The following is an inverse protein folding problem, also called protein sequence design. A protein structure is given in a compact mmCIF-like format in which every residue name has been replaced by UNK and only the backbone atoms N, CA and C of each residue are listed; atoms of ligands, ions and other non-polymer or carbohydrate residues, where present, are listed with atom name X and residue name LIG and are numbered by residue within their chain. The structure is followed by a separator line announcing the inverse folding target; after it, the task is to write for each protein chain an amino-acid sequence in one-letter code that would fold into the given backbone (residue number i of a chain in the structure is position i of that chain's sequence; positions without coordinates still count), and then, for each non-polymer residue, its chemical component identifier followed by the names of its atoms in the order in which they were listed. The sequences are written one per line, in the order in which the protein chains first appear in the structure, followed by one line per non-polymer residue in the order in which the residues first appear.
data_IF_357011392833
#
_entry.id   IF_357011392833
#
_cell.length_a   1.000
_cell.length_b   1.000
_cell.length_c   1.000
_cell.angle_alpha   90.00
_cell.angle_beta   90.00
_cell.angle_gamma   90.00
#
_symmetry.space_group_name_H-M   'P 1'
#
loop_
_entity.id
_entity.type
_entity.pdbx_description
1 polymer ?
#
# COMPACT_ATOMS: atom_id res chain seq x y z
N UNK A 1 -5.98 5.35 4.72
CA UNK A 1 -7.36 4.00 4.24
C UNK A 1 -8.52 4.42 4.53
N UNK A 2 -8.91 4.00 4.04
CA UNK A 2 -10.68 4.91 4.15
C UNK A 2 -11.42 4.27 5.14
N UNK A 3 -11.92 4.41 6.48
CA UNK A 3 -12.65 3.91 7.45
C UNK A 3 -13.82 4.01 7.11
N UNK A 4 -14.95 2.53 7.09
CA UNK A 4 -15.95 2.48 6.70
C UNK A 4 -16.72 1.49 7.18
N UNK A 5 -17.66 1.70 7.69
CA UNK A 5 -18.69 0.37 8.56
C UNK A 5 -19.39 -0.37 7.58
N UNK A 6 -18.50 -1.81 7.45
CA UNK A 6 -19.12 -2.87 7.07
C UNK A 6 -20.43 -3.34 6.44
N UNK A 7 -21.10 -2.64 7.98
CA UNK A 7 -23.20 -3.33 7.55
C UNK A 7 -23.67 -2.04 6.72
N UNK A 8 -22.92 -1.17 6.52
CA UNK A 8 -23.78 0.03 5.55
C UNK A 8 -23.83 -0.17 4.33
N UNK A 9 -24.12 -1.65 3.54
CA UNK A 9 -24.36 -2.19 2.74
C UNK A 9 -24.86 -0.96 1.18
N UNK A 10 -26.09 -0.64 1.51
CA UNK A 10 -26.89 0.40 0.56
C UNK A 10 -26.26 1.44 0.30
N UNK A 11 -25.27 2.06 1.23
CA UNK A 11 -25.09 3.49 1.43
C UNK A 11 -23.75 3.51 0.52
N UNK A 12 -23.14 2.37 0.21
CA UNK A 12 -21.57 2.02 -0.58
C UNK A 12 -22.13 2.13 -1.64
N UNK A 13 -23.52 1.40 -2.67
CA UNK A 13 -23.84 1.14 -4.05
C UNK A 13 -24.10 2.66 -4.46
N UNK A 14 -24.20 3.92 -3.95
CA UNK A 14 -24.64 5.08 -4.33
C UNK A 14 -23.60 5.95 -3.91
N UNK A 15 -22.28 5.90 -3.14
CA UNK A 15 -21.34 6.75 -2.77
C UNK A 15 -20.15 6.09 -3.92
N UNK A 16 -20.32 7.22 -4.74
CA UNK A 16 -19.01 7.73 -5.62
C UNK A 16 -18.40 8.03 -5.01
N UNK A 17 -17.41 7.17 -4.11
CA UNK A 17 -16.08 7.96 -3.31
C UNK A 17 -15.21 8.16 -4.96
N UNK A 18 -13.82 9.01 -4.10
CA UNK A 18 -12.56 9.13 -4.93
C UNK A 18 -11.86 8.11 -5.55
N UNK A 19 -11.92 7.03 -4.34
CA UNK A 19 -11.43 5.49 -4.59
C UNK A 19 -12.30 4.57 -5.50
N UNK A 20 -13.30 5.22 -6.22
CA UNK A 20 -14.32 4.03 -6.53
C UNK A 20 -13.98 4.03 -7.87
N UNK A 21 -13.49 2.78 -8.77
CA UNK A 21 -13.03 2.12 -10.04
C UNK A 21 -14.06 2.60 -11.09
N UNK A 22 -15.38 2.83 -10.14
CA UNK A 22 -16.69 3.59 -11.32
C UNK A 22 -16.18 4.58 -12.28
N UNK A 23 -15.76 5.76 -10.91
CA UNK A 23 -15.52 6.94 -11.35
C UNK A 23 -14.60 6.92 -12.75
N UNK A 24 -13.42 6.28 -12.32
CA UNK A 24 -12.06 5.92 -13.15
C UNK A 24 -12.19 5.19 -14.70
N UNK A 25 -13.19 4.67 -14.38
CA UNK A 25 -13.67 4.22 -15.61
C UNK A 25 -15.14 4.34 -16.62
N UNK A 26 -15.47 5.22 -16.40
CA UNK A 26 -16.61 6.05 -16.99
C UNK A 26 -16.26 6.47 -18.06
N UNK A 27 -14.98 6.94 -18.61
CA UNK A 27 -14.70 7.52 -19.79
C UNK A 27 -14.50 6.13 -20.62
N UNK A 28 -13.79 5.07 -20.45
CA UNK A 28 -13.52 3.84 -21.14
C UNK A 28 -15.33 3.00 -21.13
N UNK A 29 -15.34 3.41 -20.08
CA UNK A 29 -16.78 2.63 -20.15
C UNK A 29 -17.75 3.27 -20.91
N UNK A 30 -17.91 4.50 -21.45
CA UNK A 30 -18.75 5.50 -22.44
C UNK A 30 -18.47 4.75 -23.92
N UNK A 31 -17.01 4.91 -23.97
CA UNK A 31 -16.57 4.10 -24.92
C UNK A 31 -16.79 3.12 -25.82
N UNK A 32 -16.93 2.41 -24.69
CA UNK A 32 -16.96 0.69 -25.04
C UNK A 32 -18.37 0.28 -25.14
N UNK A 33 -19.66 1.34 -24.17
CA UNK A 33 -21.03 1.56 -24.79
C UNK A 33 -20.82 1.69 -26.28
N UNK A 34 -20.42 2.81 -26.76
CA UNK A 34 -20.62 2.97 -28.05
C UNK A 34 -20.43 2.31 -29.28
N UNK A 35 -18.85 1.26 -28.73
CA UNK A 35 -18.51 0.58 -29.19
C UNK A 35 -19.64 -0.53 -29.59
N UNK A 36 -19.98 -1.02 -28.12
CA UNK A 36 -20.47 -2.52 -28.59
C UNK A 36 -22.39 -2.49 -29.12
N UNK A 37 -22.87 -0.97 -28.86
CA UNK A 37 -24.18 -0.41 -29.29
C UNK A 37 -23.74 -0.57 -31.01
N UNK A 38 -23.05 -0.06 -31.66
CA UNK A 38 -22.72 -0.15 -33.23
C UNK A 38 -22.17 -1.19 -33.69
N UNK A 39 -21.73 -2.15 -32.85
CA UNK A 39 -21.34 -3.85 -33.49
C UNK A 39 -23.11 -4.12 -33.23
N UNK A 40 -23.60 -3.97 -32.46
CA UNK A 40 -25.40 -4.60 -32.50
C UNK A 40 -26.17 -3.91 -33.27
N UNK A 41 -26.23 -2.82 -33.88
CA UNK A 41 -26.65 -2.63 -34.91
C UNK A 41 -26.45 -2.61 -35.80
N UNK A 42 -24.73 -2.82 -36.43
CA UNK A 42 -24.51 -3.30 -37.33
C UNK A 42 -25.12 -4.58 -37.76
N UNK A 43 -24.54 -5.74 -36.63
CA UNK A 43 -24.94 -7.48 -36.87
C UNK A 43 -26.63 -7.26 -37.17
N UNK A 44 -27.15 -6.48 -36.29
CA UNK A 44 -28.97 -6.60 -37.01
C UNK A 44 -29.42 -6.34 -37.63
N UNK A 45 -28.60 -5.18 -38.86
CA UNK A 45 -28.94 -4.61 -39.90
C UNK A 45 -28.27 -5.25 -41.39
N UNK A 46 -27.64 -6.51 -41.39
CA UNK A 46 -26.20 -6.34 -42.34
C UNK A 46 -25.91 -8.20 -42.27
N UNK A 47 -25.83 -8.61 -40.97
CA UNK A 47 -25.18 -10.23 -41.03
C UNK A 47 -26.53 -11.16 -40.02
N UNK A 48 -27.38 -11.13 -39.95
CA UNK A 48 -28.39 -11.86 -39.60
C UNK A 48 -28.70 -13.26 -40.91
N UNK A 49 -27.43 -14.21 -40.96
CA UNK A 49 -27.51 -15.65 -41.33
C UNK A 49 -27.59 -16.71 -40.14
N UNK A 50 -28.05 -17.89 -41.09
CA UNK A 50 -28.09 -19.22 -39.74
C UNK A 50 -26.73 -19.79 -39.84
N UNK A 51 -25.78 -19.06 -41.17
CA UNK A 51 -24.13 -19.50 -40.99
C UNK A 51 -22.97 -19.14 -40.04
N UNK A 52 -23.58 -17.77 -39.98
CA UNK A 52 -22.93 -16.75 -38.97
C UNK A 52 -23.35 -16.97 -37.75
N UNK A 53 -24.92 -17.31 -37.37
CA UNK A 53 -24.89 -18.13 -35.70
C UNK A 53 -24.39 -19.78 -35.25
N UNK A 54 -23.74 -20.55 -36.49
CA UNK A 54 -23.26 -21.72 -35.84
C UNK A 54 -22.04 -21.36 -35.87
N UNK A 55 -21.35 -20.44 -36.35
CA UNK A 55 -20.12 -20.21 -36.06
C UNK A 55 -19.87 -19.49 -34.76
N UNK A 56 -20.30 -18.44 -34.88
CA UNK A 56 -20.68 -18.19 -33.26
C UNK A 56 -20.57 -18.67 -31.90
N UNK A 57 -21.58 -20.26 -32.03
CA UNK A 57 -21.81 -21.20 -31.69
C UNK A 57 -20.59 -21.78 -30.64
N UNK A 58 -19.98 -22.28 -31.97
CA UNK A 58 -18.47 -22.75 -32.02
C UNK A 58 -17.50 -21.98 -31.17
N UNK A 59 -17.00 -20.38 -31.28
CA UNK A 59 -16.56 -19.25 -31.02
C UNK A 59 -16.55 -19.41 -29.72
N UNK A 60 -18.03 -19.26 -29.12
CA UNK A 60 -18.46 -18.79 -27.93
C UNK A 60 -18.11 -19.91 -26.76
N UNK A 61 -17.79 -20.94 -27.17
CA UNK A 61 -17.32 -22.23 -26.55
C UNK A 61 -15.53 -21.86 -25.75
N UNK A 62 -14.91 -21.39 -27.29
CA UNK A 62 -13.83 -21.01 -27.13
C UNK A 62 -13.13 -19.91 -25.97
N UNK A 63 -14.27 -18.97 -26.89
CA UNK A 63 -14.61 -17.68 -25.47
C UNK A 63 -14.89 -18.22 -24.13
N UNK A 64 -15.65 -18.75 -23.91
CA UNK A 64 -16.00 -19.35 -22.54
C UNK A 64 -14.66 -19.91 -22.04
N UNK A 65 -13.68 -20.68 -22.27
CA UNK A 65 -12.71 -21.03 -21.88
C UNK A 65 -11.09 -20.04 -21.26
N UNK A 66 -11.43 -19.35 -22.89
CA UNK A 66 -10.82 -18.05 -22.06
C UNK A 66 -10.78 -17.42 -21.16
N UNK A 67 -12.38 -16.83 -20.81
CA UNK A 67 -13.07 -16.17 -19.77
C UNK A 67 -12.50 -16.68 -18.74
N UNK A 68 -12.60 -18.20 -18.52
CA UNK A 68 -11.98 -19.27 -17.07
C UNK A 68 -10.89 -18.45 -16.83
N UNK A 69 -9.65 -18.61 -18.02
CA UNK A 69 -8.75 -18.77 -17.54
C UNK A 69 -8.17 -17.21 -17.54
N UNK A 70 -8.90 -16.22 -17.68
CA UNK A 70 -8.71 -15.24 -17.35
C UNK A 70 -9.16 -14.73 -16.28
N UNK A 71 -10.40 -15.55 -15.46
CA UNK A 71 -10.59 -15.17 -14.07
C UNK A 71 -9.66 -15.78 -13.33
N UNK A 72 -8.85 -16.93 -13.87
CA UNK A 72 -8.20 -17.81 -12.88
C UNK A 72 -6.65 -16.92 -13.08
N UNK A 73 -6.30 -15.94 -13.70
CA UNK A 73 -4.97 -15.03 -14.22
C UNK A 73 -5.44 -14.12 -12.90
N UNK A 74 -6.65 -13.15 -12.99
CA UNK A 74 -7.01 -12.37 -11.93
C UNK A 74 -7.08 -12.36 -10.45
N UNK A 75 -7.48 -13.84 -10.35
CA UNK A 75 -7.46 -14.63 -8.94
C UNK A 75 -6.20 -14.50 -8.12
N UNK A 76 -5.27 -14.95 -9.05
CA UNK A 76 -4.05 -15.21 -9.39
C UNK A 76 -3.01 -13.55 -8.78
N UNK A 77 -3.29 -12.80 -9.81
CA UNK A 77 -3.37 -10.91 -9.58
C UNK A 77 -3.25 -10.68 -8.22
N UNK A 78 -4.92 -10.53 -7.89
CA UNK A 78 -5.19 -9.97 -6.58
C UNK A 78 -4.96 -10.89 -5.48
N UNK A 79 -4.91 -12.05 -5.37
CA UNK A 79 -4.04 -12.73 -4.60
C UNK A 79 -2.68 -12.25 -4.31
N UNK A 80 -1.40 -12.18 -5.41
CA UNK A 80 -0.18 -11.31 -5.33
C UNK A 80 -0.13 -10.21 -4.69
N UNK A 81 -0.93 -9.53 -4.95
CA UNK A 81 -0.95 -7.93 -4.84
C UNK A 81 -1.50 -8.17 -3.13
N UNK A 82 -2.49 -8.43 -2.74
CA UNK A 82 -3.11 -8.67 -1.52
C UNK A 82 -2.10 -9.57 -0.54
N UNK A 83 -0.93 -10.71 -0.74
CA UNK A 83 -0.06 -10.54 0.06
C UNK A 83 1.06 -9.94 0.28
N UNK A 84 1.13 -8.64 -0.69
CA UNK A 84 2.32 -7.44 -0.67
C UNK A 84 1.71 -6.67 0.57
N UNK A 85 0.70 -6.42 0.14
CA UNK A 85 -0.49 -5.14 1.27
C UNK A 85 -0.13 -5.68 2.41
N UNK A 86 -0.61 -7.08 2.53
CA UNK A 86 -0.29 -7.84 4.21
C UNK A 86 0.60 -8.00 4.73
N UNK A 87 1.76 -8.36 4.04
CA UNK A 87 3.30 -8.33 4.36
C UNK A 87 3.58 -6.80 4.62
N UNK A 88 3.19 -5.47 3.77
CA UNK A 88 3.46 -4.60 4.22
C UNK A 88 2.81 -4.21 5.77
N UNK A 89 1.70 -4.75 5.59
CA UNK A 89 1.19 -4.27 6.99
C UNK A 89 1.67 -5.43 8.34
N UNK A 90 2.06 -5.98 7.93
CA UNK A 90 2.85 -7.14 9.86
C UNK A 90 3.80 -6.74 9.55
N UNK A 91 4.83 -6.24 8.78
CA UNK A 91 5.85 -5.28 9.21
C UNK A 91 5.59 -4.18 10.38
N UNK A 92 4.66 -2.80 9.72
CA UNK A 92 4.28 -1.97 10.43
C UNK A 92 3.91 -2.54 12.10
N UNK A 93 3.12 -3.60 11.86
CA UNK A 93 2.96 -4.12 13.06
C UNK A 93 4.14 -4.41 13.67
N UNK A 94 5.01 -5.01 13.67
CA UNK A 94 6.44 -5.82 13.90
C UNK A 94 7.42 -4.13 14.18
N UNK A 95 7.50 -3.25 13.88
CA UNK A 95 7.74 -1.91 14.21
C UNK A 95 7.10 -1.40 15.62
N UNK A 96 5.75 -1.32 15.48
CA UNK A 96 5.09 -0.89 16.70
C UNK A 96 5.58 -1.52 17.95
N UNK A 97 5.77 -3.54 17.91
CA UNK A 97 6.25 -4.34 19.01
C UNK A 97 7.77 -4.19 19.33
N UNK A 98 8.50 -3.56 18.23
CA UNK A 98 9.87 -3.86 18.47
C UNK A 98 10.04 -2.20 19.32
N UNK A 99 9.27 -1.47 18.36
CA UNK A 99 9.75 -0.40 19.24
C UNK A 99 9.23 0.36 20.58
N UNK A 100 8.22 -0.35 21.04
CA UNK A 100 7.44 -0.94 22.71
C UNK A 100 8.42 -1.52 23.22
N UNK A 101 9.20 -2.88 22.55
CA UNK A 101 9.75 -3.38 23.38
C UNK A 101 11.22 -2.88 24.08
N UNK A 102 11.60 -2.36 22.67
CA UNK A 102 12.87 -1.36 23.14
C UNK A 102 12.66 -0.32 24.31
N UNK A 103 11.90 0.45 24.36
CA UNK A 103 11.52 1.62 24.98
C UNK A 103 11.26 1.19 26.21
N UNK A 104 10.52 0.03 26.71
CA UNK A 104 10.30 -0.84 27.63
C UNK A 104 11.65 -1.08 28.40
N UNK A 105 12.43 -1.59 27.94
CA UNK A 105 13.43 -2.41 28.32
C UNK A 105 14.19 -0.96 28.59
N UNK A 106 14.48 -0.08 27.97
CA UNK A 106 15.62 0.87 28.01
C UNK A 106 15.11 1.82 29.14
N UNK A 107 13.33 2.05 29.69
CA UNK A 107 12.89 2.15 30.86
C UNK A 107 13.25 1.61 32.18
N UNK A 108 13.37 0.44 31.89
CA UNK A 108 13.72 -0.24 33.06
C UNK A 108 15.49 0.20 33.46
N UNK A 109 16.14 -0.16 32.51
CA UNK A 109 17.55 -0.43 32.50
C UNK A 109 18.46 1.54 33.07
N UNK A 110 17.52 2.54 32.68
CA UNK A 110 17.75 3.77 32.58
C UNK A 110 17.57 4.29 34.03
N UNK A 111 17.95 4.98 34.71
CA UNK A 111 17.94 5.62 36.19
C UNK A 111 16.63 6.88 35.92
N UNK A 112 15.92 6.53 36.51
CA UNK A 112 14.21 7.90 37.04
C UNK A 112 14.27 9.12 36.70
N UNK A 113 15.49 9.26 37.30
CA UNK A 113 16.04 11.06 37.08
C UNK A 113 16.47 11.06 35.69
N UNK A 114 17.02 10.26 34.87
CA UNK A 114 17.20 10.59 33.61
C UNK A 114 16.51 11.28 32.75
N UNK A 115 15.86 12.35 32.48
CA UNK A 115 14.89 12.64 31.27
C UNK A 115 15.31 13.01 30.52
N UNK A 116 16.73 13.55 30.91
CA UNK A 116 17.45 14.01 29.58
C UNK A 116 17.69 12.83 28.23
N UNK A 117 18.14 12.03 29.12
CA UNK A 117 18.51 10.96 27.97
C UNK A 117 17.23 9.95 27.23
N UNK A 118 15.88 9.95 28.06
CA UNK A 118 14.89 9.67 27.76
C UNK A 118 14.11 10.04 26.43
N UNK A 119 14.07 11.44 26.95
CA UNK A 119 13.29 12.71 26.25
C UNK A 119 14.49 12.37 24.34
N UNK A 120 15.69 12.39 24.81
CA UNK A 120 16.49 11.99 23.68
C UNK A 120 15.98 10.82 22.56
N UNK A 121 16.06 9.74 22.99
CA UNK A 121 15.35 8.16 22.45
C UNK A 121 14.14 8.35 22.32
N UNK A 122 13.23 9.17 23.23
CA UNK A 122 11.81 9.37 22.69
C UNK A 122 11.64 9.75 21.18
N UNK A 123 12.60 10.96 20.99
CA UNK A 123 12.67 11.22 19.80
C UNK A 123 13.02 11.52 18.66
N UNK A 124 14.51 10.27 18.67
CA UNK A 124 14.49 9.24 17.78
C UNK A 124 13.95 8.34 17.77
N UNK A 125 13.14 7.52 18.63
CA UNK A 125 12.12 6.46 18.28
C UNK A 125 11.09 6.91 17.81
N UNK A 126 10.35 8.14 18.14
CA UNK A 126 9.73 8.96 16.98
C UNK A 126 9.65 9.40 15.55
N UNK A 127 11.11 9.60 15.48
CA UNK A 127 11.46 10.18 14.25
C UNK A 127 11.78 8.99 13.36
N UNK A 128 11.52 7.57 13.86
CA UNK A 128 12.30 6.68 12.38
C UNK A 128 10.90 6.32 11.65
N UNK A 129 9.76 6.06 12.95
CA UNK A 129 8.34 5.66 11.92
C UNK A 129 8.04 6.67 10.55
N UNK A 130 8.45 8.08 11.36
CA UNK A 130 8.29 9.12 10.04
C UNK A 130 9.44 9.13 8.87
N UNK A 131 10.37 9.30 9.41
CA UNK A 131 11.79 8.94 8.36
C UNK A 131 11.49 7.65 7.21
N UNK A 132 10.70 6.46 7.99
CA UNK A 132 10.01 5.33 7.11
C UNK A 132 9.25 6.04 6.08
N UNK A 133 8.13 5.97 6.70
CA UNK A 133 7.14 6.96 5.78
C UNK A 133 7.51 7.85 5.10
N UNK A 134 8.13 8.85 5.27
CA UNK A 134 8.27 9.87 4.37
C UNK A 134 9.20 8.82 2.77
N UNK A 135 9.86 8.23 3.42
CA UNK A 135 11.19 7.63 2.63
C UNK A 135 10.34 6.45 1.51
N UNK A 136 9.55 5.86 1.98
CA UNK A 136 8.90 5.00 1.03
C UNK A 136 7.60 5.67 0.40
N UNK A 137 7.20 7.13 0.83
CA UNK A 137 6.63 7.90 -0.57
C UNK A 137 7.87 8.58 -1.44
N UNK A 138 9.47 8.14 -1.01
CA UNK A 138 10.40 8.57 -1.91
C UNK A 138 10.07 10.87 -2.05
N UNK A 139 9.76 10.62 -0.31
CA UNK A 139 9.53 12.38 0.37
C UNK A 139 10.44 12.48 1.63
N UNK A 140 11.16 13.14 1.97
CA UNK A 140 11.35 13.81 2.97
C UNK A 140 10.49 14.10 4.31
N UNK A 141 11.16 14.19 5.63
CA UNK A 141 10.18 14.49 6.70
C UNK A 141 10.22 15.87 6.83
N UNK A 142 9.03 16.67 6.65
CA UNK A 142 8.10 17.95 6.82
C UNK A 142 8.89 18.36 7.50
N UNK A 143 9.49 19.69 7.41
CA UNK A 143 10.27 20.39 8.26
C UNK A 143 9.48 21.20 9.54
N UNK A 144 7.77 21.36 8.83
CA UNK A 144 7.06 21.26 10.24
C UNK A 144 7.27 20.14 10.89
N UNK A 145 7.62 18.99 11.11
CA UNK A 145 7.59 17.82 12.09
C UNK A 145 9.03 18.22 12.86
N UNK A 146 9.94 18.74 12.23
CA UNK A 146 11.17 18.95 13.18
C UNK A 146 10.83 20.25 14.25
N UNK A 147 10.40 21.24 13.25
CA UNK A 147 9.72 22.18 13.91
C UNK A 147 9.20 22.20 15.61
N UNK A 148 8.20 21.17 15.24
CA UNK A 148 7.13 20.47 16.43
C UNK A 148 8.19 19.92 17.59
N UNK A 149 9.15 19.03 17.28
CA UNK A 149 9.43 17.81 18.04
C UNK A 149 11.08 18.30 18.36
N UNK A 150 11.83 18.74 17.59
CA UNK A 150 13.19 19.26 17.96
C UNK A 150 13.93 20.24 18.62
N UNK A 151 13.16 21.18 19.12
CA UNK A 151 13.48 22.28 19.70
C UNK A 151 14.44 22.40 20.91
N UNK A 152 14.93 21.34 21.16
CA UNK A 152 16.26 21.48 22.32
C UNK A 152 17.55 21.38 22.19
N UNK A 153 18.21 22.10 22.35
CA UNK A 153 19.32 22.21 21.68
C UNK A 153 20.45 21.13 21.56
N UNK A 154 20.63 20.29 22.15
CA UNK A 154 21.35 18.87 22.36
C UNK A 154 20.82 18.35 21.03
N UNK A 155 19.53 18.31 20.98
CA UNK A 155 19.19 17.59 19.71
C UNK A 155 19.23 18.15 18.07
N UNK A 156 20.19 19.39 18.54
CA UNK A 156 20.25 19.84 16.78
C UNK A 156 21.14 19.41 15.69
N UNK A 157 22.62 18.71 16.74
CA UNK A 157 22.91 18.24 15.78
C UNK A 157 22.48 17.08 15.20
N UNK A 158 21.87 16.16 15.61
CA UNK A 158 21.43 14.52 14.91
C UNK A 158 20.55 15.32 13.75
N UNK A 159 19.39 16.60 14.22
CA UNK A 159 18.07 16.95 13.46
C UNK A 159 18.61 17.28 12.65
N UNK A 160 20.04 18.18 12.26
CA UNK A 160 20.19 18.35 10.84
C UNK A 160 21.50 17.21 10.04
N UNK A 161 21.41 16.74 10.74
CA UNK A 161 21.99 15.07 10.16
C UNK A 161 21.57 14.36 9.24
N UNK A 162 20.24 14.20 10.42
CA UNK A 162 19.08 13.45 9.74
C UNK A 162 18.15 14.46 8.40
N UNK A 163 18.05 15.59 8.50
CA UNK A 163 17.71 16.13 7.92
C UNK A 163 18.11 16.08 6.29
N UNK A 164 19.36 16.35 6.18
CA UNK A 164 20.65 16.32 4.68
C UNK A 164 20.51 15.43 5.01
N UNK A 165 20.34 13.61 5.33
CA UNK A 165 20.50 12.82 4.91
C UNK A 165 19.39 12.04 3.29
N UNK A 166 20.46 11.72 2.46
CA UNK A 166 19.45 11.14 1.54
C UNK A 166 18.44 9.70 2.33
N UNK A 167 19.13 9.04 2.95
CA UNK A 167 18.05 8.20 3.48
C UNK A 167 18.11 8.44 5.08
N UNK A 168 17.18 8.73 5.06
CA UNK A 168 17.03 9.68 6.75
C UNK A 168 16.37 8.23 7.39
N UNK A 169 16.13 7.10 7.73
CA UNK A 169 15.85 6.16 8.09
C UNK A 169 16.79 5.60 8.68
N UNK A 170 17.62 5.14 7.90
CA UNK A 170 19.34 4.79 7.95
C UNK A 170 19.64 5.96 8.97
N UNK A 171 19.37 7.03 8.86
CA UNK A 171 20.65 8.07 9.87
C UNK A 171 19.94 7.69 10.81
N UNK A 172 18.34 8.12 11.10
CA UNK A 172 18.14 8.17 12.48
C UNK A 172 18.19 6.90 13.18
N UNK A 173 18.10 5.29 12.82
CA UNK A 173 18.86 4.77 13.29
C UNK A 173 20.73 4.45 13.57
N UNK A 174 21.31 5.35 12.91
CA UNK A 174 22.47 5.31 13.39
C UNK A 174 22.43 6.13 14.41
N UNK A 175 22.28 7.72 14.31
CA UNK A 175 21.74 8.19 16.01
C UNK A 175 21.14 7.72 16.69
N UNK A 176 20.28 6.40 16.92
CA UNK A 176 19.74 5.71 18.30
C UNK A 176 21.31 5.05 18.62
N UNK A 177 21.79 4.37 17.34
CA UNK A 177 23.17 3.46 17.90
C UNK A 177 24.16 4.11 18.20
N UNK A 178 24.49 5.12 17.94
CA UNK A 178 25.71 6.47 18.74
C UNK A 178 24.92 6.84 19.66
N UNK A 179 23.76 6.99 19.91
CA UNK A 179 23.32 7.41 21.93
C UNK A 179 23.26 6.69 22.50
N UNK A 180 23.02 4.92 22.09
CA UNK A 180 23.50 3.93 23.28
C UNK A 180 24.73 3.56 23.30
N UNK A 181 25.20 3.99 22.42
CA UNK A 181 26.62 3.49 22.77
C UNK A 181 27.39 4.60 23.56
N UNK A 182 26.80 6.08 23.73
CA UNK A 182 27.41 7.14 24.29
C UNK A 182 26.41 7.06 25.56
N UNK A 183 25.58 6.76 26.06
CA UNK A 183 25.23 6.33 27.30
C UNK A 183 25.53 4.76 28.10
N UNK A 184 26.64 4.11 27.16
CA UNK A 184 27.48 3.17 28.05
C UNK A 184 29.08 4.23 28.22
N UNK A 185 29.30 4.63 27.04
CA UNK A 185 30.39 5.55 28.05
C UNK A 185 30.29 6.43 29.00
N UNK A 186 29.00 6.93 29.42
CA UNK A 186 28.54 7.74 30.44
C UNK A 186 28.68 6.72 31.71
N UNK A 187 28.69 5.73 31.67
CA UNK A 187 28.51 4.27 32.57
C UNK A 187 27.25 4.55 32.69
N UNK A 188 25.86 4.69 32.36
CA UNK A 188 24.59 4.64 32.55
C UNK A 188 24.39 3.27 31.67
N UNK A 189 24.83 2.64 31.06
CA UNK A 189 24.30 1.00 30.80
C UNK A 189 25.98 0.43 30.52
N UNK A 190 25.55 -1.13 31.23
CA UNK A 190 26.62 -1.78 30.80
C UNK A 190 26.84 -2.50 29.69
N UNK A 191 27.71 -3.17 29.76
CA UNK A 191 28.83 -3.95 28.13
C UNK A 191 27.34 -5.05 27.62
N UNK A 192 26.58 -5.62 28.20
CA UNK A 192 26.11 -6.72 28.07
C UNK A 192 24.00 -5.79 27.72
N UNK A 193 23.91 -5.07 28.26
CA UNK A 193 22.69 -4.25 27.77
C UNK A 193 23.08 -3.65 26.78
N UNK A 194 24.19 -2.78 26.48
CA UNK A 194 24.52 -2.59 25.13
C UNK A 194 24.19 -3.47 23.86
N UNK A 195 24.52 -4.72 23.79
CA UNK A 195 24.74 -5.81 23.06
C UNK A 195 23.16 -6.02 22.79
N UNK A 196 22.30 -6.05 23.75
CA UNK A 196 20.90 -6.53 23.75
C UNK A 196 20.48 -4.94 23.07
N UNK A 197 20.24 -4.22 23.09
CA UNK A 197 19.79 -2.75 22.81
C UNK A 197 20.04 -2.79 21.24
N UNK A 198 21.16 -2.71 20.99
CA UNK A 198 21.94 -3.11 19.36
C UNK A 198 21.28 -3.88 18.67
N UNK A 199 20.64 -5.11 19.05
CA UNK A 199 20.16 -6.30 18.91
C UNK A 199 18.76 -6.07 18.68
N UNK A 200 18.08 -5.31 19.49
CA UNK A 200 16.58 -4.64 19.19
C UNK A 200 16.67 -3.71 18.25
N UNK A 201 17.48 -2.78 17.90
CA UNK A 201 17.60 -1.72 17.05
C UNK A 201 17.81 -2.13 15.38
N UNK A 202 18.51 -3.58 15.71
CA UNK A 202 18.57 -4.28 14.28
C UNK A 202 17.23 -4.45 13.39
N UNK A 203 16.06 -4.52 14.56
CA UNK A 203 15.15 -5.10 14.09
C UNK A 203 14.46 -4.07 13.27
N UNK A 204 14.49 -2.61 13.93
CA UNK A 204 14.19 -0.97 13.17
C UNK A 204 14.85 -1.30 12.03
N UNK A 205 15.75 -1.64 11.54
CA UNK A 205 16.06 -1.44 10.00
C UNK A 205 16.21 -2.38 10.03
N UNK A 206 15.67 -3.87 9.52
CA UNK A 206 15.38 -5.22 9.06
C UNK A 206 13.73 -4.93 8.48
N UNK A 207 13.04 -3.83 9.11
CA UNK A 207 11.40 -3.70 8.95
C UNK A 207 11.67 -2.97 7.98
N UNK A 208 12.92 -1.41 7.78
CA UNK A 208 13.17 -0.96 6.95
C UNK A 208 13.73 -1.68 4.74
N UNK A 209 14.39 -2.27 5.61
CA UNK A 209 14.97 -2.94 4.27
C UNK A 209 13.73 -3.99 3.78
N UNK A 210 13.43 -4.75 4.54
CA UNK A 210 11.61 -5.58 4.34
C UNK A 210 10.53 -4.93 2.92
N UNK A 211 10.69 -3.27 3.91
CA UNK A 211 9.48 -2.84 3.00
C UNK A 211 9.97 -1.65 1.88
N UNK A 212 11.80 -1.51 1.93
CA UNK A 212 11.65 -1.19 0.68
C UNK A 212 12.23 -2.06 -0.52
N UNK A 213 12.42 -3.51 0.20
CA UNK A 213 11.98 -5.01 -0.80
C UNK A 213 10.77 -4.79 -1.72
N UNK A 214 9.41 -4.67 -0.96
CA UNK A 214 8.14 -4.74 -0.97
C UNK A 214 8.03 -3.38 -2.20
N UNK A 215 8.16 -2.28 -1.70
CA UNK A 215 8.68 -1.45 -2.81
C UNK A 215 8.73 -1.10 -4.28
N UNK A 216 10.10 -1.81 -3.87
CA UNK A 216 11.20 -1.61 -4.83
C UNK A 216 11.36 -3.01 -5.98
N UNK A 217 10.45 -4.01 -5.48
CA UNK A 217 10.37 -5.47 -6.20
C UNK A 217 8.74 -5.36 -6.53
N UNK A 218 8.04 -4.92 -7.82
CA UNK A 218 7.07 -4.96 -8.19
C UNK A 218 6.93 -5.79 -8.99
N UNK A 219 5.25 -6.36 -9.21
CA UNK A 219 5.03 -7.50 -9.68
C UNK A 219 5.51 -7.08 -11.64
N UNK A 220 6.12 -8.19 -11.99
CA UNK A 220 6.78 -8.27 -13.46
C UNK A 220 5.98 -7.32 -14.43
N UNK A 221 6.45 -6.19 -15.03
CA UNK A 221 5.35 -5.43 -15.85
C UNK A 221 5.08 -6.31 -16.70
N UNK A 222 5.70 -7.57 -17.21
CA UNK A 222 5.52 -8.14 -18.90
C UNK A 222 4.03 -8.97 -18.23
N UNK A 223 3.87 -9.22 -17.19
CA UNK A 223 2.61 -10.13 -16.37
C UNK A 223 1.42 -9.00 -16.00
N UNK A 224 1.39 -8.18 -15.95
CA UNK A 224 0.35 -6.77 -15.76
C UNK A 224 0.40 -6.42 -17.23
N UNK A 225 1.03 -6.24 -18.18
CA UNK A 225 0.61 -5.87 -19.29
C UNK A 225 -0.10 -6.98 -20.05
N UNK A 226 0.38 -8.45 -20.08
CA UNK A 226 -0.47 -9.21 -20.78
C UNK A 226 -1.81 -9.37 -20.05
N UNK A 227 -2.01 -9.46 -18.50
CA UNK A 227 -3.13 -9.42 -18.34
C UNK A 227 -3.89 -8.07 -18.47
N UNK A 228 -3.68 -6.55 -18.92
CA UNK A 228 -4.44 -5.22 -19.45
C UNK A 228 -4.87 -5.94 -20.98
N UNK A 229 -3.81 -6.12 -21.50
CA UNK A 229 -4.01 -6.47 -23.44
C UNK A 229 -5.06 -7.68 -22.97
N UNK A 230 -5.18 -8.81 -22.22
CA UNK A 230 -6.11 -10.06 -22.53
C UNK A 230 -7.12 -9.20 -22.27
N UNK A 231 -7.39 -8.42 -20.73
CA UNK A 231 -9.26 -7.94 -20.38
C UNK A 231 -9.50 -7.40 -21.56
N UNK A 232 -8.64 -6.07 -22.51
CA UNK A 232 -9.24 -5.02 -23.48
C UNK A 232 -9.75 -5.77 -24.56
N UNK A 233 -8.88 -7.31 -25.39
CA UNK A 233 -9.28 -8.00 -26.44
C UNK A 233 -10.64 -8.84 -26.02
N UNK A 234 -10.68 -9.49 -24.71
CA UNK A 234 -11.71 -10.44 -24.17
C UNK A 234 -13.08 -8.99 -24.16
N UNK A 235 -12.94 -7.94 -24.00
CA UNK A 235 -14.37 -7.04 -23.97
C UNK A 235 -14.23 -6.69 -25.09
N UNK A 236 -13.64 -6.33 -25.93
CA UNK A 236 -13.60 -5.96 -27.33
C UNK A 236 -14.08 -6.77 -28.27
N UNK A 237 -13.74 -8.14 -27.93
CA UNK A 237 -14.58 -9.32 -28.69
C UNK A 237 -16.10 -10.11 -28.55
N UNK A 238 -16.35 -9.49 -27.19
CA UNK A 238 -17.80 -9.78 -26.52
C UNK A 238 -18.75 -9.58 -27.52
N UNK A 239 -18.94 -8.20 -27.68
CA UNK A 239 -20.09 -8.02 -28.72
C UNK A 239 -20.21 -8.86 -30.15
N UNK A 240 -19.03 -8.74 -30.65
CA UNK A 240 -19.05 -10.31 -31.85
C UNK A 240 -19.39 -11.34 -31.71
N UNK A 241 -19.41 -11.84 -30.94
CA UNK A 241 -19.91 -13.37 -30.37
C UNK A 241 -21.03 -12.99 -29.93
N UNK A 242 -21.84 -12.38 -28.96
CA UNK A 242 -22.87 -12.22 -28.42
C UNK A 242 -23.99 -11.66 -28.51
N UNK A 243 -23.39 -10.13 -29.85
CA UNK A 243 -24.43 -9.67 -30.44
C UNK A 243 -25.95 -10.10 -31.26
N UNK A 244 -26.19 -11.16 -31.85
CA UNK A 244 -27.07 -12.18 -32.42
C UNK A 244 -28.06 -12.30 -31.14
N UNK A 245 -27.35 -12.50 -30.02
CA UNK A 245 -28.21 -13.25 -29.06
C UNK A 245 -28.67 -12.51 -27.80
N UNK A 246 -28.08 -11.29 -28.11
CA UNK A 246 -28.24 -10.63 -26.95
C UNK A 246 -28.71 -8.82 -27.76
N UNK A 247 -29.12 -8.80 -28.95
CA UNK A 247 -29.58 -7.54 -29.22
C UNK A 247 -29.28 -6.13 -29.01
N UNK A 248 -30.14 -5.88 -27.63
CA UNK A 248 -30.39 -4.59 -26.91
C UNK A 248 -30.11 -5.00 -26.06
N UNK A 249 -29.15 -5.74 -25.48
CA UNK A 249 -28.49 -5.79 -23.89
C UNK A 249 -27.06 -5.61 -24.61
N UNK A 250 -26.53 -6.07 -25.43
CA UNK A 250 -25.25 -6.01 -25.62
C UNK A 250 -24.20 -5.05 -25.49
N UNK A 251 -24.83 -3.52 -25.46
CA UNK A 251 -24.29 -2.76 -24.90
C UNK A 251 -23.31 -2.91 -23.12
N UNK A 252 -25.05 -2.50 -22.43
CA UNK A 252 -25.02 -3.01 -20.91
C UNK A 252 -24.42 -4.21 -20.40
N UNK A 253 -24.27 -5.00 -20.87
CA UNK A 253 -23.58 -6.36 -20.71
C UNK A 253 -22.06 -6.03 -20.93
N UNK A 254 -21.63 -5.58 -22.34
CA UNK A 254 -20.34 -5.46 -22.59
C UNK A 254 -19.53 -4.50 -21.36
N UNK A 255 -20.62 -3.49 -21.46
CA UNK A 255 -20.14 -2.49 -20.11
C UNK A 255 -19.90 -3.27 -18.56
N UNK A 256 -21.16 -3.59 -18.57
CA UNK A 256 -20.78 -4.17 -16.89
C UNK A 256 -19.67 -5.34 -17.27
N UNK A 257 -19.11 -6.31 -18.30
CA UNK A 257 -18.31 -7.31 -17.85
C UNK A 257 -16.85 -6.54 -17.79
N UNK A 258 -16.72 -5.68 -18.59
CA UNK A 258 -15.45 -4.33 -18.61
C UNK A 258 -15.65 -3.68 -17.51
N UNK A 259 -16.14 -3.31 -16.74
CA UNK A 259 -16.27 -3.17 -15.29
C UNK A 259 -15.82 -3.85 -14.26
N UNK A 260 -16.38 -5.30 -14.35
CA UNK A 260 -15.85 -5.93 -13.16
C UNK A 260 -14.22 -6.44 -13.32
N UNK A 261 -13.89 -6.55 -14.53
CA UNK A 261 -12.83 -7.30 -15.17
C UNK A 261 -11.49 -6.18 -14.66
N UNK A 262 -11.78 -5.28 -15.48
CA UNK A 262 -11.16 -3.93 -15.12
C UNK A 262 -10.89 -3.53 -14.08
N UNK A 263 -11.96 -3.67 -12.93
CA UNK A 263 -12.45 -2.77 -11.67
C UNK A 263 -10.82 -3.40 -10.97
N UNK A 264 -11.14 -5.35 -10.82
CA UNK A 264 -10.56 -6.17 -9.96
C UNK A 264 -8.93 -5.74 -10.32
N UNK A 265 -8.53 -5.29 -11.48
CA UNK A 265 -7.15 -5.04 -12.24
C UNK A 265 -6.67 -4.05 -11.42
N UNK A 266 -7.78 -2.99 -11.43
CA UNK A 266 -7.13 -1.61 -10.65
C UNK A 266 -7.40 -1.95 -9.46
N UNK A 267 -7.96 -2.33 -8.62
CA UNK A 267 -7.78 -2.55 -6.94
C UNK A 267 -6.26 -3.55 -6.76
N UNK A 268 -6.25 -4.45 -7.72
CA UNK A 268 -4.88 -4.89 -7.48
C UNK A 268 -3.67 -4.32 -7.94
N UNK A 269 -3.53 -3.38 -8.68
CA UNK A 269 -2.52 -2.03 -8.83
C UNK A 269 -2.38 -1.52 -7.83
N UNK A 270 -3.62 -0.76 -7.04
CA UNK A 270 -3.58 -0.29 -6.12
C UNK A 270 -2.77 -0.77 -4.64
N UNK A 271 -3.24 -1.85 -4.25
CA UNK A 271 -2.95 -2.84 -3.27
C UNK A 271 -1.44 -3.34 -3.41
N UNK A 272 -1.16 -3.36 -4.72
CA UNK A 272 0.28 -3.92 -5.30
C UNK A 272 1.29 -3.16 -4.08
N UNK A 273 1.50 -1.61 -4.47
CA UNK A 273 2.48 -1.27 -3.16
C UNK A 273 1.55 -0.57 -2.52
N UNK A 274 1.66 -1.11 -1.27
CA UNK A 274 0.85 -0.55 0.07
C UNK A 274 1.73 1.06 0.56
N UNK A 275 2.04 1.35 0.30
CA UNK A 275 2.85 2.74 0.66
C UNK A 275 2.99 3.88 -0.43
N UNK A 276 2.47 3.92 -1.31
CA UNK A 276 2.30 4.81 -2.39
C UNK A 276 1.27 6.54 -1.54
N UNK A 277 0.43 6.30 -0.94
CA UNK A 277 -0.31 7.39 -0.66
C UNK A 277 -1.99 6.80 -0.97
N UNK A 278 -2.10 5.70 -2.00
CA UNK A 278 -3.65 6.01 -2.79
C UNK A 278 -4.67 5.50 -1.56
N UNK A 279 -6.08 5.86 -1.90
CA UNK A 279 -6.81 5.40 -0.69
C UNK A 279 -7.16 4.06 0.04
N UNK A 280 -6.91 2.99 -0.74
CA UNK A 280 -6.56 1.40 -0.45
C UNK A 280 -5.22 1.37 0.34
N UNK A 281 -4.41 2.12 0.56
CA UNK A 281 -3.08 2.03 0.62
C UNK A 281 -3.27 1.83 2.69
N UNK A 282 -1.86 1.34 2.89
CA UNK A 282 -1.73 1.27 4.30
C UNK A 282 -1.74 2.60 5.00
N UNK A 283 -2.38 3.17 6.40
CA UNK A 283 -2.57 4.58 6.76
C UNK A 283 -0.90 4.52 7.76
N UNK A 284 0.10 4.52 6.48
CA UNK A 284 1.49 4.66 7.11
C UNK A 284 1.65 5.86 8.28
N UNK A 285 1.16 7.20 7.69
CA UNK A 285 1.39 8.35 8.96
C UNK A 285 0.66 8.25 10.18
N UNK A 286 -0.78 7.62 10.41
CA UNK A 286 -1.45 7.54 11.57
C UNK A 286 -0.69 6.36 12.38
N UNK A 287 -0.05 5.62 11.33
CA UNK A 287 0.85 4.34 12.14
C UNK A 287 2.09 4.88 12.62
N UNK A 288 2.69 5.79 12.08
CA UNK A 288 3.94 6.36 12.39
C UNK A 288 3.81 7.44 13.57
N UNK A 289 2.84 8.11 13.95
CA UNK A 289 1.99 9.15 15.00
C UNK A 289 1.98 7.90 16.04
N UNK A 290 1.07 6.45 16.03
CA UNK A 290 0.57 5.62 17.15
C UNK A 290 1.98 4.94 17.75
N UNK A 291 3.23 4.69 16.72
CA UNK A 291 4.66 4.39 17.00
C UNK A 291 5.06 5.01 18.03
N UNK A 292 5.06 6.21 17.51
CA UNK A 292 6.24 7.32 18.23
C UNK A 292 5.53 7.56 19.71
N UNK A 293 3.82 7.91 19.70
CA UNK A 293 3.67 7.77 20.72
C UNK A 293 3.55 6.51 22.23
N UNK A 294 3.36 5.40 21.25
CA UNK A 294 4.14 3.95 21.91
C UNK A 294 5.46 4.59 22.47
N UNK A 295 6.20 4.55 21.95
CA UNK A 295 7.67 4.80 21.92
C UNK A 295 8.16 5.70 23.23
N UNK A 296 7.26 6.84 23.41
CA UNK A 296 7.85 8.05 24.71
C UNK A 296 6.95 7.41 25.79
N UNK A 297 5.92 6.90 26.03
CA UNK A 297 5.20 6.31 26.82
C UNK A 297 6.01 4.66 27.67
N UNK A 298 6.42 3.76 27.01
CA UNK A 298 7.24 3.18 27.43
C UNK A 298 8.17 3.30 27.45
N UNK A 299 8.91 4.57 27.50
CA UNK A 299 10.32 5.26 28.21
C UNK A 299 9.47 6.21 29.23
N UNK A 300 8.57 5.90 29.83
CA UNK A 300 7.59 6.38 30.75
C UNK A 300 7.49 8.41 30.43
N UNK A 301 7.95 8.99 29.28
CA UNK A 301 7.35 9.73 28.79
C UNK A 301 6.14 10.20 29.00
N UNK A 302 5.59 10.91 29.92
CA UNK A 302 4.14 11.33 29.81
C UNK A 302 4.07 12.41 28.46
N UNK A 303 2.47 11.88 27.85
CA UNK A 303 2.31 12.52 26.86
C UNK A 303 1.78 13.77 27.43
N UNK A 304 2.01 15.45 27.44
CA UNK A 304 1.60 16.38 27.39
C UNK A 304 0.12 16.28 26.20
#
# INVERSE_FOLDING_TARGET
MITYNPKDWFTFIFRLHKADTFRQLLPLMVGVAIYAGAIGYFEFHTWYSNETRELTKAISTIYSILGFTLSLLLVFRTNSAYDRWWEGRKLWGDLTNNTRAFASHMNAVLPKEDKESREMLGLLLTTFPYALQAHLKNEKIDDAFYAKQWSTHQAHTYCERIKHATHQPLEVFRCLMEYVAQLSKEGKLNGQSVYHFKTELNKLIDVCGACERIKNTPIPFSYSVFLKKFIFFYVMLFPWIYSTQMIYFIAPVTVFVLYVLTSIELIAEEIENPFNGDPNDLPTLEMAVAIGGNGREGLGISGE
#
